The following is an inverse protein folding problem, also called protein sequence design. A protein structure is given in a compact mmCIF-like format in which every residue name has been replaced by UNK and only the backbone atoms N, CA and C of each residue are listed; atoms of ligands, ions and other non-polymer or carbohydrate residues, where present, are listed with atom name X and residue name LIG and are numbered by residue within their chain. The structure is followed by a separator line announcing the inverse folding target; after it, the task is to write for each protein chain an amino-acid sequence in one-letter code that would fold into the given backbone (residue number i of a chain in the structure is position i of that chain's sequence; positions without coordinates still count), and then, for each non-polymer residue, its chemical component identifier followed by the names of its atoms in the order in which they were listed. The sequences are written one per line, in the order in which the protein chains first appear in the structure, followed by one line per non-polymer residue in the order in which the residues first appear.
data_IF_844413900515
#
_entry.id   IF_844413900515
#
_cell.length_a   1.000
_cell.length_b   1.000
_cell.length_c   1.000
_cell.angle_alpha   90.00
_cell.angle_beta   90.00
_cell.angle_gamma   90.00
#
_symmetry.space_group_name_H-M   'P 1'
#
loop_
_entity.id
_entity.type
_entity.pdbx_description
1 polymer ?
#
# COMPACT_ATOMS: atom_id res chain seq x y z
N UNK A 1 -26.70 13.11 -7.29
CA UNK A 1 -27.23 11.98 -6.65
C UNK A 1 -27.93 10.90 -7.34
N UNK A 2 -29.55 11.26 -8.09
CA UNK A 2 -29.76 9.59 -8.75
C UNK A 2 -29.00 9.50 -9.72
N UNK A 3 -27.54 9.92 -10.31
CA UNK A 3 -26.28 9.71 -11.17
C UNK A 3 -25.65 8.37 -10.81
N UNK A 4 -25.43 8.62 -9.73
CA UNK A 4 -25.02 7.69 -8.79
C UNK A 4 -25.69 6.78 -8.24
N UNK A 5 -26.62 6.69 -8.27
CA UNK A 5 -27.78 5.55 -7.47
C UNK A 5 -27.99 4.56 -8.96
N UNK A 6 -27.91 5.38 -9.78
CA UNK A 6 -28.76 4.27 -11.22
C UNK A 6 -27.37 2.92 -11.63
N UNK A 7 -26.26 3.38 -11.19
CA UNK A 7 -24.91 2.60 -12.03
C UNK A 7 -23.99 3.01 -10.01
N UNK A 8 -24.78 2.40 -9.39
CA UNK A 8 -23.56 2.47 -7.84
C UNK A 8 -22.40 2.04 -8.04
N UNK A 9 -21.97 0.63 -8.78
CA UNK A 9 -20.50 0.10 -8.65
C UNK A 9 -19.73 1.05 -8.99
N UNK A 10 -19.76 1.64 -10.46
CA UNK A 10 -19.24 2.52 -11.57
C UNK A 10 -18.87 3.55 -10.51
N UNK A 11 -19.13 4.39 -9.41
CA UNK A 11 -18.27 5.31 -8.88
C UNK A 11 -17.37 4.84 -6.86
N UNK A 12 -16.15 5.03 -7.26
CA UNK A 12 -15.49 5.18 -6.27
C UNK A 12 -15.36 6.17 -5.59
N UNK A 13 -15.17 6.30 -3.96
CA UNK A 13 -14.75 7.12 -3.51
C UNK A 13 -12.73 7.25 -3.98
N UNK A 14 -12.23 8.35 -4.50
CA UNK A 14 -11.38 8.61 -4.75
C UNK A 14 -10.34 10.07 -4.08
N UNK A 15 -10.88 10.76 -3.37
CA UNK A 15 -10.68 11.65 -2.30
C UNK A 15 -11.51 11.88 -1.28
N UNK A 16 -10.54 11.94 0.19
CA UNK A 16 -11.26 12.20 1.40
C UNK A 16 -10.62 13.09 1.56
N UNK A 17 -11.31 14.51 2.08
CA UNK A 17 -11.14 15.75 2.33
C UNK A 17 -11.72 16.47 4.29
N UNK A 18 -10.53 16.08 4.83
CA UNK A 18 -10.83 17.06 6.31
C UNK A 18 -10.98 18.17 6.31
N UNK A 19 -11.69 18.93 6.85
CA UNK A 19 -12.16 20.31 7.26
C UNK A 19 -11.63 20.57 8.80
N UNK A 20 -10.85 21.68 9.05
CA UNK A 20 -11.01 22.05 10.79
C UNK A 20 -12.45 21.73 10.94
N UNK A 21 -13.05 21.97 12.15
CA UNK A 21 -14.45 21.72 12.53
C UNK A 21 -15.44 21.27 11.60
N UNK A 22 -15.22 20.98 10.52
CA UNK A 22 -16.47 20.08 9.37
C UNK A 22 -15.99 18.18 9.27
N UNK A 23 -17.07 18.23 9.34
CA UNK A 23 -17.88 16.98 8.67
C UNK A 23 -16.67 16.47 7.46
N UNK A 24 -15.79 15.81 7.54
CA UNK A 24 -14.75 14.79 6.62
C UNK A 24 -16.01 14.78 5.19
N UNK A 25 -15.27 15.08 4.18
CA UNK A 25 -16.17 14.69 2.93
C UNK A 25 -15.28 13.58 1.73
N UNK A 26 -16.41 13.02 1.28
CA UNK A 26 -16.00 11.86 0.00
C UNK A 26 -16.05 12.56 -1.31
N UNK A 27 -15.19 12.94 -2.37
CA UNK A 27 -15.97 12.78 -3.70
C UNK A 27 -15.48 11.61 -3.88
N UNK A 28 -16.30 11.22 -5.38
CA UNK A 28 -16.84 10.23 -5.92
C UNK A 28 -16.10 10.69 -7.59
N UNK A 29 -15.53 9.34 -8.06
CA UNK A 29 -15.26 9.32 -9.76
C UNK A 29 -15.99 8.13 -10.05
N UNK A 30 -16.49 8.47 -10.97
CA UNK A 30 -16.93 7.70 -12.30
C UNK A 30 -15.79 6.94 -12.49
N UNK A 31 -16.00 5.66 -13.25
CA UNK A 31 -14.64 4.85 -13.18
C UNK A 31 -15.30 3.57 -14.59
N UNK A 32 -16.41 3.38 -14.64
CA UNK A 32 -16.94 2.27 -15.19
C UNK A 32 -16.52 1.22 -14.84
N UNK A 33 -16.29 0.22 -15.50
CA UNK A 33 -16.13 -1.22 -15.55
C UNK A 33 -14.71 -1.06 -15.92
N UNK A 34 -13.76 -0.61 -15.73
CA UNK A 34 -12.09 -0.18 -16.45
C UNK A 34 -11.47 -0.57 -15.29
N UNK A 35 -10.53 -1.55 -15.92
CA UNK A 35 -9.68 -2.38 -14.75
C UNK A 35 -8.40 -1.66 -14.55
N UNK A 36 -8.70 -1.68 -13.36
CA UNK A 36 -6.70 -1.21 -12.98
C UNK A 36 -5.66 -1.43 -13.82
N UNK A 37 -4.89 -0.34 -14.21
CA UNK A 37 -3.80 -0.96 -14.92
C UNK A 37 -2.45 -0.44 -14.11
N UNK A 38 -2.62 0.98 -13.81
CA UNK A 38 -1.78 1.87 -13.30
C UNK A 38 -1.14 1.00 -12.37
N UNK A 39 0.14 1.49 -12.28
CA UNK A 39 1.40 1.17 -10.95
C UNK A 39 0.65 1.73 -9.39
N UNK A 40 -0.30 2.27 -9.45
CA UNK A 40 -0.43 3.08 -8.12
C UNK A 40 -2.03 3.76 -8.81
N UNK A 41 -3.12 3.42 -7.98
CA UNK A 41 -4.76 4.26 -7.54
C UNK A 41 -4.53 5.49 -8.11
N UNK A 42 -3.87 6.10 -7.88
CA UNK A 42 -3.78 7.74 -7.63
C UNK A 42 -4.15 8.40 -9.40
N UNK A 43 -3.05 7.40 -10.04
CA UNK A 43 -2.62 7.65 -11.37
C UNK A 43 -3.91 7.16 -12.38
N UNK A 44 -4.71 6.20 -11.85
CA UNK A 44 -5.91 5.94 -12.72
C UNK A 44 -7.33 7.00 -12.28
N UNK A 45 -7.11 7.70 -10.66
CA UNK A 45 -7.75 8.96 -10.61
C UNK A 45 -7.92 9.90 -11.29
N UNK A 46 -6.10 10.33 -10.83
CA UNK A 46 -5.95 11.61 -11.93
C UNK A 46 -6.14 11.18 -13.28
N UNK A 47 -6.15 10.07 -13.77
CA UNK A 47 -6.65 9.95 -15.68
C UNK A 47 -8.50 10.27 -15.51
N UNK A 48 -8.84 9.83 -14.80
CA UNK A 48 -10.43 9.74 -14.61
C UNK A 48 -11.15 11.32 -14.12
N UNK A 49 -10.34 11.88 -13.32
CA UNK A 49 -10.75 13.00 -12.84
C UNK A 49 -10.61 14.28 -14.49
N UNK A 50 -10.05 14.27 -15.22
CA UNK A 50 -9.79 14.37 -16.77
C UNK A 50 -11.24 13.90 -17.75
N UNK A 51 -12.19 12.92 -17.30
CA UNK A 51 -12.98 12.93 -18.04
C UNK A 51 -14.14 13.70 -17.92
N UNK A 52 -14.62 14.14 -19.45
CA UNK A 52 -16.03 14.67 -18.79
C UNK A 52 -17.12 15.04 -18.38
N UNK A 53 -17.50 13.57 -17.66
CA UNK A 53 -18.33 13.69 -16.29
C UNK A 53 -18.19 13.58 -15.65
N UNK A 54 -16.33 13.48 -14.71
CA UNK A 54 -16.09 13.59 -13.43
C UNK A 54 -16.08 15.41 -13.50
N UNK A 55 -15.05 15.97 -14.51
CA UNK A 55 -15.23 17.47 -14.82
C UNK A 55 -16.43 18.16 -14.31
N UNK A 56 -17.64 17.68 -15.16
CA UNK A 56 -18.42 17.95 -14.96
C UNK A 56 -19.46 17.92 -13.17
N UNK A 57 -19.61 16.70 -12.98
CA UNK A 57 -19.65 16.12 -11.74
C UNK A 57 -18.96 14.89 -11.22
N UNK A 58 -18.53 15.65 -9.91
CA UNK A 58 -18.08 14.93 -8.97
C UNK A 58 -18.41 15.31 -7.95
N UNK A 59 -19.44 13.96 -7.50
CA UNK A 59 -20.71 13.71 -6.15
C UNK A 59 -19.83 14.48 -4.68
N UNK A 60 -19.81 14.87 -3.98
CA UNK A 60 -19.17 15.18 -2.68
C UNK A 60 -20.38 14.17 -1.50
N UNK A 61 -19.97 13.67 -1.25
CA UNK A 61 -20.69 13.05 0.13
C UNK A 61 -20.14 13.07 1.77
N UNK A 62 -21.25 12.83 2.76
CA UNK A 62 -20.20 12.54 4.03
C UNK A 62 -19.75 11.41 4.12
N UNK A 63 -18.93 11.16 5.35
CA UNK A 63 -18.59 9.83 5.74
C UNK A 63 -19.72 8.50 6.40
N UNK A 64 -21.19 8.96 7.05
CA UNK A 64 -22.22 8.51 6.92
C UNK A 64 -22.85 7.77 5.78
N UNK A 65 -22.36 8.59 4.63
CA UNK A 65 -23.05 8.33 3.12
C UNK A 65 -22.20 6.76 2.47
N UNK A 66 -21.16 7.51 2.70
CA UNK A 66 -19.98 6.17 2.23
C UNK A 66 -20.47 4.84 3.28
N UNK A 67 -20.23 4.63 4.50
CA UNK A 67 -20.64 3.70 5.33
C UNK A 67 -22.13 3.00 5.28
N UNK A 68 -23.32 4.09 5.10
CA UNK A 68 -24.33 3.43 4.37
C UNK A 68 -25.09 2.74 2.87
N UNK A 69 -23.78 3.54 1.92
CA UNK A 69 -23.53 2.81 0.90
C UNK A 69 -22.70 1.39 0.92
N UNK A 70 -21.60 1.29 1.79
CA UNK A 70 -21.23 0.11 1.83
C UNK A 70 -21.83 -1.17 2.68
N UNK A 71 -22.48 -0.47 3.04
CA UNK A 71 -23.87 -1.65 3.98
C UNK A 71 -24.57 -2.23 2.70
N UNK A 72 -25.25 -1.12 1.61
CA UNK A 72 -25.95 -1.62 1.26
C UNK A 72 -25.98 -2.27 0.07
N UNK A 73 -24.25 -2.21 -0.90
CA UNK A 73 -23.78 -2.55 -2.09
C UNK A 73 -22.06 -2.92 -1.62
N UNK A 74 -21.94 -4.24 -0.87
CA UNK A 74 -20.53 -4.40 -0.14
C UNK A 74 -19.83 -4.76 -1.49
N UNK A 75 -18.74 -4.72 -1.12
CA UNK A 75 -17.67 -4.64 -2.30
C UNK A 75 -16.75 -5.63 -1.92
N UNK A 76 -16.07 -6.67 -2.45
CA UNK A 76 -14.66 -8.04 -2.32
C UNK A 76 -14.25 -7.47 -1.20
N UNK A 77 -14.29 -8.24 -0.23
CA UNK A 77 -13.25 -8.35 1.28
C UNK A 77 -12.02 -8.49 0.59
N UNK A 78 -10.98 -7.67 1.50
CA UNK A 78 -9.86 -8.07 1.14
C UNK A 78 -9.40 -9.55 1.55
N UNK A 79 -8.70 -9.99 0.44
CA UNK A 79 -7.83 -11.44 0.37
C UNK A 79 -6.45 -11.23 1.22
N UNK A 80 -5.79 -10.35 1.06
CA UNK A 80 -4.93 -9.80 1.69
C UNK A 80 -4.11 -8.66 1.28
N UNK A 81 -2.77 -8.17 2.48
CA UNK A 81 -2.65 -6.97 2.64
C UNK A 81 -1.21 -7.52 2.03
N UNK A 82 -0.37 -6.25 1.05
CA UNK A 82 0.87 -5.90 0.95
C UNK A 82 1.81 -4.53 1.67
N UNK A 83 1.95 -5.09 2.54
CA UNK A 83 2.65 -4.04 3.71
C UNK A 83 4.42 -4.52 3.08
N UNK A 84 4.94 -3.37 2.84
CA UNK A 84 6.34 -2.77 2.64
C UNK A 84 7.17 -1.90 3.13
N UNK A 85 8.41 -1.80 2.55
CA UNK A 85 9.60 -0.68 3.28
C UNK A 85 9.52 0.40 2.33
N UNK A 86 8.82 0.43 1.09
CA UNK A 86 9.57 0.92 -0.22
C UNK A 86 10.62 0.55 -0.71
N UNK A 87 10.22 0.90 -2.16
CA UNK A 87 11.71 0.43 -2.88
C UNK A 87 11.76 -0.68 -2.55
N UNK A 88 11.39 -1.82 -2.34
CA UNK A 88 11.25 -3.18 -2.12
C UNK A 88 10.76 -4.52 -3.44
N UNK A 89 10.65 -3.63 -3.71
CA UNK A 89 9.94 -4.54 -5.17
C UNK A 89 8.32 -4.59 -4.70
N UNK A 90 7.52 -4.15 -4.00
CA UNK A 90 6.10 -4.18 -3.99
C UNK A 90 5.16 -3.86 -4.97
N UNK A 91 5.87 -2.75 -5.73
CA UNK A 91 4.57 -2.90 -7.01
C UNK A 91 5.28 -4.31 -7.85
N UNK A 92 6.06 -5.36 -8.22
CA UNK A 92 6.33 -6.31 -8.85
C UNK A 92 5.14 -7.46 -7.93
N UNK A 93 5.49 -6.88 -6.71
CA UNK A 93 4.54 -8.22 -6.09
C UNK A 93 3.12 -7.81 -6.04
N UNK A 94 2.61 -6.62 -6.69
CA UNK A 94 0.94 -6.69 -6.94
C UNK A 94 0.72 -6.75 -8.02
N UNK A 95 1.96 -6.51 -8.82
CA UNK A 95 1.49 -7.02 -10.62
C UNK A 95 1.43 -8.41 -10.76
N UNK A 96 1.82 -9.20 -10.02
CA UNK A 96 2.18 -10.15 -9.87
C UNK A 96 0.60 -10.91 -9.33
N UNK A 97 0.66 -11.08 -8.52
CA UNK A 97 -1.00 -11.16 -7.96
C UNK A 97 -1.72 -10.65 -8.60
N UNK A 98 -1.69 -9.77 -8.79
CA UNK A 98 -2.83 -9.59 -10.13
C UNK A 98 -2.83 -10.21 -11.65
N UNK A 99 -2.40 -11.12 -11.53
CA UNK A 99 -1.95 -11.94 -12.66
C UNK A 99 -3.25 -13.35 -12.62
N UNK A 100 -3.56 -13.59 -11.06
CA UNK A 100 -4.52 -14.41 -10.57
C UNK A 100 -5.89 -13.98 -11.26
N UNK A 101 -6.62 -15.28 -11.21
CA UNK A 101 -7.81 -15.22 -11.60
C UNK A 101 -9.10 -14.60 -11.07
N UNK A 102 -9.34 -13.76 -11.71
CA UNK A 102 -10.90 -12.85 -10.53
C UNK A 102 -10.15 -12.41 -9.38
N UNK A 103 -9.13 -12.05 -9.69
CA UNK A 103 -8.32 -10.49 -8.83
C UNK A 103 -8.69 -9.06 -9.22
N UNK A 104 -8.58 -8.43 -8.10
CA UNK A 104 -8.75 -6.57 -7.87
C UNK A 104 -7.46 -6.63 -7.24
N UNK A 105 -6.99 -5.63 -7.78
CA UNK A 105 -5.71 -5.22 -6.96
C UNK A 105 -5.55 -3.31 -6.73
N UNK A 106 -5.35 -3.37 -5.55
CA UNK A 106 -5.84 -1.45 -5.04
C UNK A 106 -4.23 -1.48 -4.68
N UNK A 107 -3.47 -0.66 -5.34
CA UNK A 107 -2.09 -0.17 -4.98
C UNK A 107 -2.09 1.76 -4.59
N UNK A 108 -1.31 1.54 -2.65
CA UNK A 108 -1.66 2.69 -2.44
C UNK A 108 -2.58 3.49 -2.98
N UNK A 109 -4.24 3.58 -2.27
CA UNK A 109 -5.45 3.71 -2.45
C UNK A 109 -5.29 5.25 -1.87
N UNK A 110 -5.58 6.49 -2.47
CA UNK A 110 -5.50 7.89 -1.56
C UNK A 110 -6.48 7.96 -0.19
N UNK A 111 -7.93 7.48 -0.66
CA UNK A 111 -9.00 7.53 0.54
C UNK A 111 -8.56 6.81 1.35
N UNK A 112 -7.80 5.26 1.10
CA UNK A 112 -7.59 4.51 2.35
C UNK A 112 -6.85 5.55 3.38
N UNK A 113 -5.52 6.14 2.82
CA UNK A 113 -4.41 6.47 3.49
C UNK A 113 -4.97 7.81 4.33
N UNK A 114 -5.63 8.68 3.58
CA UNK A 114 -6.78 9.63 4.28
C UNK A 114 -7.38 9.20 5.74
N UNK A 115 -7.61 8.20 5.59
CA UNK A 115 -8.40 7.26 6.96
C UNK A 115 -7.66 6.87 7.89
N UNK A 116 -6.48 6.07 7.37
CA UNK A 116 -5.29 5.74 8.21
C UNK A 116 -4.74 6.87 8.94
N UNK A 117 -4.58 7.62 8.56
CA UNK A 117 -3.82 9.28 8.95
C UNK A 117 -4.52 10.07 9.41
N UNK A 118 -5.99 9.89 9.36
CA UNK A 118 -7.12 11.07 10.23
C UNK A 118 -6.35 11.79 11.23
N UNK A 119 -6.38 10.75 12.47
CA UNK A 119 -5.68 11.46 13.63
C UNK A 119 -4.65 12.49 13.64
N UNK A 120 -3.55 12.41 12.40
CA UNK A 120 -2.55 12.72 12.55
C UNK A 120 -3.24 14.58 11.76
N UNK A 121 -4.45 15.07 11.38
CA UNK A 121 -4.44 15.88 10.66
C UNK A 121 -5.32 16.77 12.00
N UNK A 122 -5.90 17.93 11.73
CA UNK A 122 -7.08 18.18 13.23
C UNK A 122 -8.39 17.38 13.23
N UNK A 123 -8.73 16.30 12.51
CA UNK A 123 -10.06 15.62 12.59
C UNK A 123 -9.19 14.33 13.84
N UNK A 124 -10.48 14.59 14.74
CA UNK A 124 -10.26 13.69 16.01
C UNK A 124 -10.98 12.53 15.87
N UNK A 125 -10.52 11.27 14.88
CA UNK A 125 -11.70 10.19 15.40
C UNK A 125 -11.46 9.32 16.05
N UNK A 126 -12.80 8.80 16.92
CA UNK A 126 -12.54 7.49 17.60
C UNK A 126 -12.22 6.26 17.00
N UNK A 127 -11.50 5.71 17.79
CA UNK A 127 -11.14 4.13 17.25
C UNK A 127 -11.88 3.54 16.56
N UNK A 128 -13.11 3.14 17.00
CA UNK A 128 -14.14 2.42 16.91
C UNK A 128 -14.95 3.29 15.26
N UNK A 129 -15.01 4.55 14.80
CA UNK A 129 -15.61 5.30 14.05
C UNK A 129 -14.08 4.92 12.89
N UNK A 130 -12.77 5.35 12.78
CA UNK A 130 -11.73 5.40 12.42
C UNK A 130 -11.98 3.95 11.35
N UNK A 131 -11.94 2.78 12.12
CA UNK A 131 -12.26 1.32 12.01
C UNK A 131 -13.56 1.20 10.78
N UNK A 132 -14.66 0.96 11.46
CA UNK A 132 -15.88 1.01 10.75
C UNK A 132 -15.87 1.93 9.35
N UNK A 133 -15.07 3.18 9.51
CA UNK A 133 -14.68 4.16 8.14
C UNK A 133 -13.67 3.12 7.14
N UNK A 134 -12.85 2.86 7.23
CA UNK A 134 -11.66 1.87 6.98
C UNK A 134 -12.25 0.75 6.12
N UNK A 135 -13.49 0.00 6.64
CA UNK A 135 -13.75 -1.21 6.40
C UNK A 135 -15.05 -0.35 5.51
N UNK A 136 -15.53 0.33 5.30
CA UNK A 136 -15.94 0.89 4.71
C UNK A 136 -15.57 1.36 3.05
N UNK A 137 -14.84 2.37 3.61
CA UNK A 137 -13.51 2.44 2.38
C UNK A 137 -13.52 1.07 1.25
N UNK A 138 -13.22 0.29 1.97
CA UNK A 138 -12.17 -0.84 1.08
C UNK A 138 -13.65 -1.38 0.83
N UNK A 139 -14.42 -1.69 1.27
CA UNK A 139 -15.96 -2.12 0.67
C UNK A 139 -16.05 -1.41 -0.71
N UNK A 140 -16.19 -0.17 -0.52
CA UNK A 140 -16.81 0.81 -1.56
C UNK A 140 -15.38 1.10 -2.98
N UNK A 141 -14.09 0.81 -2.24
CA UNK A 141 -13.23 0.75 -3.24
C UNK A 141 -13.09 -0.67 -4.01
N UNK A 142 -13.87 -1.29 -3.63
CA UNK A 142 -13.69 -2.96 -3.55
C UNK A 142 -14.38 -4.01 -4.44
N UNK A 143 -15.45 -2.80 -5.07
CA UNK A 143 -16.23 -3.07 -6.32
C UNK A 143 -15.81 -3.44 -7.24
N UNK A 144 -16.28 -4.84 -7.92
CA UNK A 144 -16.55 -5.56 -8.86
C UNK A 144 -16.06 -4.95 -10.09
N UNK A 145 -15.15 -5.03 -10.97
CA UNK A 145 -14.62 -4.40 -11.93
C UNK A 145 -14.60 -5.52 -13.55
N UNK A 146 -15.04 -6.53 -13.24
CA UNK A 146 -15.07 -7.48 -14.20
C UNK A 146 -15.97 -8.52 -13.58
N UNK A 147 -16.18 -9.13 -14.53
CA UNK A 147 -17.47 -10.55 -14.12
C UNK A 147 -16.52 -11.69 -13.60
N UNK A 148 -16.77 -12.19 -12.53
CA UNK A 148 -16.23 -13.02 -11.14
C UNK A 148 -15.28 -12.81 -10.74
N UNK A 149 -14.44 -11.42 -10.75
CA UNK A 149 -13.75 -10.69 -9.50
C UNK A 149 -14.30 -11.75 -7.75
N UNK A 150 -13.32 -11.59 -7.34
CA UNK A 150 -13.98 -12.47 -5.82
C UNK A 150 -12.67 -12.15 -4.92
N UNK A 151 -11.91 -11.74 -5.75
CA UNK A 151 -10.40 -11.61 -4.52
C UNK A 151 -10.23 -9.96 -4.64
N UNK A 152 -9.08 -9.66 -3.75
CA UNK A 152 -9.12 -8.28 -3.16
C UNK A 152 -7.71 -8.02 -2.86
N UNK A 153 -7.12 -7.68 -3.18
CA UNK A 153 -5.69 -7.37 -2.84
C UNK A 153 -5.37 -5.71 -2.60
N UNK A 154 -4.82 -5.76 -1.16
CA UNK A 154 -4.67 -4.06 -1.14
C UNK A 154 -3.02 -3.93 -0.85
N UNK A 155 -1.85 -3.20 -2.07
CA UNK A 155 -0.93 -2.75 -1.61
C UNK A 155 -0.82 -1.55 -0.76
N UNK A 156 -0.63 -1.41 0.11
CA UNK A 156 -0.64 -0.22 1.19
C UNK A 156 0.81 0.34 1.04
N UNK A 157 0.97 1.96 1.70
CA UNK A 157 1.96 2.98 1.81
C UNK A 157 2.49 2.10 2.19
N UNK A 158 4.18 2.63 2.08
CA UNK A 158 5.07 1.86 3.52
C UNK A 158 4.91 2.68 4.77
N UNK A 159 4.25 3.81 4.82
CA UNK A 159 4.27 4.15 6.61
C UNK A 159 3.20 3.42 6.82
N UNK A 160 2.10 2.94 6.67
CA UNK A 160 0.87 2.18 7.11
C UNK A 160 1.61 0.65 7.54
N UNK A 161 2.92 0.69 7.63
CA UNK A 161 3.06 -0.37 8.53
C UNK A 161 3.37 -0.03 10.33
N UNK A 162 3.36 1.50 9.81
CA UNK A 162 3.50 2.03 11.35
C UNK A 162 2.14 2.43 12.11
N UNK A 163 1.25 1.79 11.36
CA UNK A 163 -0.65 1.30 11.69
C UNK A 163 -1.14 0.30 12.17
N UNK A 164 0.06 -0.87 11.25
CA UNK A 164 -0.37 -2.19 11.63
C UNK A 164 -1.11 -2.45 12.41
N UNK A 165 -1.56 -2.16 13.95
CA UNK A 165 -2.30 -2.28 15.06
C UNK A 165 -3.55 -2.10 14.44
N UNK A 166 -3.69 -0.80 13.78
CA UNK A 166 -5.57 -0.59 13.27
C UNK A 166 -5.71 -0.95 12.16
N UNK A 167 -4.91 -1.55 11.36
CA UNK A 167 -4.83 -2.46 9.82
C UNK A 167 -5.49 -4.23 10.66
N UNK A 168 -4.94 -4.44 11.61
CA UNK A 168 -5.36 -5.73 12.10
C UNK A 168 -6.90 -5.59 13.16
N UNK A 169 -7.03 -4.59 13.98
CA UNK A 169 -8.37 -4.06 13.86
C UNK A 169 -9.29 -4.10 13.49
N UNK A 170 -8.90 -3.68 11.78
CA UNK A 170 -10.18 -3.26 11.17
C UNK A 170 -10.53 -4.70 10.64
N UNK A 171 -9.21 -5.66 10.30
CA UNK A 171 -9.43 -6.45 9.05
C UNK A 171 -8.36 -7.86 10.08
N UNK A 172 -9.11 -8.65 10.89
CA UNK A 172 -8.41 -9.29 11.75
C UNK A 172 -8.05 -10.19 11.53
N UNK A 173 -8.65 -11.03 10.04
CA UNK A 173 -8.80 -12.27 9.69
C UNK A 173 -8.08 -12.01 8.64
N UNK A 174 -7.91 -11.11 7.34
CA UNK A 174 -7.29 -11.11 6.43
C UNK A 174 -5.61 -11.23 6.34
N UNK A 175 -4.80 -12.06 6.01
CA UNK A 175 -3.35 -12.43 6.02
C UNK A 175 -2.84 -11.29 5.06
N UNK A 176 -1.54 -11.50 5.14
CA UNK A 176 -0.57 -10.62 4.72
C UNK A 176 0.84 -10.48 4.51
N UNK A 177 1.58 -9.65 4.01
CA UNK A 177 2.80 -9.86 4.22
C UNK A 177 3.56 -8.57 4.06
N UNK A 178 4.60 -9.40 4.36
CA UNK A 178 5.61 -7.66 4.41
C UNK A 178 6.72 -7.95 3.85
N UNK A 179 7.11 -6.88 2.58
CA UNK A 179 8.26 -6.79 1.69
C UNK A 179 9.53 -6.35 2.16
N UNK A 180 10.09 -6.88 2.28
CA UNK A 180 11.68 -5.47 2.26
C UNK A 180 12.33 -6.17 1.78
N UNK A 181 13.58 -5.37 1.89
CA UNK A 181 15.10 -5.52 0.81
C UNK A 181 16.16 -5.33 1.59
N UNK A 182 17.34 -5.34 1.27
CA UNK A 182 18.71 -4.88 1.65
C UNK A 182 19.08 -3.25 2.37
N UNK A 183 18.58 -2.61 3.23
CA UNK A 183 18.74 -1.64 4.02
C UNK A 183 19.54 -0.54 3.14
N UNK A 184 20.49 -1.20 2.77
CA UNK A 184 21.19 -0.17 2.08
C UNK A 184 21.00 0.32 0.27
N UNK A 185 20.65 -0.51 0.04
CA UNK A 185 19.71 -0.64 -1.65
C UNK A 185 18.55 0.46 -1.02
N UNK A 186 17.99 0.31 -0.48
CA UNK A 186 16.64 0.92 0.11
C UNK A 186 17.21 2.22 -0.24
N UNK A 187 18.06 2.99 1.54
CA UNK A 187 18.78 4.16 1.03
C UNK A 187 19.19 4.64 0.21
N UNK A 188 19.99 4.33 -0.67
CA UNK A 188 20.49 4.58 -2.35
C UNK A 188 19.48 4.98 -2.88
N UNK A 189 18.28 4.05 -2.87
CA UNK A 189 17.24 4.54 -3.96
C UNK A 189 15.72 5.78 -3.54
N UNK A 190 16.33 5.59 -1.76
CA UNK A 190 15.46 6.85 -1.08
C UNK A 190 16.01 8.12 -1.72
N UNK A 191 17.51 8.27 -1.51
CA UNK A 191 18.31 9.13 -1.47
C UNK A 191 18.33 9.98 -3.41
N UNK A 192 17.90 8.94 -3.61
CA UNK A 192 18.04 9.74 -5.21
C UNK A 192 16.62 10.21 -5.84
N UNK A 193 15.74 9.39 -5.06
CA UNK A 193 14.29 9.93 -5.70
C UNK A 193 13.53 9.32 -4.22
N UNK A 194 13.14 10.36 -3.25
CA UNK A 194 12.74 10.11 -1.92
C UNK A 194 10.60 9.91 -2.30
N UNK A 195 11.04 8.87 -1.26
CA UNK A 195 9.12 8.27 -1.44
C UNK A 195 8.46 9.71 -0.36
N UNK A 196 7.52 9.70 -0.18
CA UNK A 196 6.58 10.95 0.43
C UNK A 196 7.26 10.78 1.96
N UNK A 197 7.01 9.50 2.71
CA UNK A 197 7.55 9.35 4.11
C UNK A 197 8.90 9.91 4.42
N UNK A 198 9.87 10.00 3.04
CA UNK A 198 11.45 9.99 3.63
C UNK A 198 11.50 11.94 3.43
N UNK A 199 10.13 12.53 3.58
CA UNK A 199 10.45 13.86 3.11
C UNK A 199 10.27 14.46 4.23
N UNK A 200 11.27 15.25 5.71
CA UNK A 200 11.01 15.81 6.71
C UNK A 200 9.55 16.34 6.73
N UNK A 201 8.65 16.33 7.81
CA UNK A 201 7.88 17.10 8.08
C UNK A 201 6.08 16.35 7.88
N UNK A 202 6.33 15.43 6.98
CA UNK A 202 5.47 14.46 6.28
C UNK A 202 5.04 13.38 6.87
N UNK A 203 5.49 12.45 7.79
CA UNK A 203 5.09 11.74 9.08
C UNK A 203 5.59 12.44 10.56
N UNK A 204 4.55 12.34 11.13
CA UNK A 204 4.72 12.80 12.46
C UNK A 204 5.96 12.22 13.35
N UNK A 205 6.77 13.02 13.81
CA UNK A 205 7.64 12.69 14.70
C UNK A 205 7.50 11.55 15.50
N UNK A 206 6.38 11.69 15.89
CA UNK A 206 6.15 10.46 17.35
C UNK A 206 6.49 8.93 16.51
N UNK A 207 6.19 9.02 15.64
CA UNK A 207 5.94 7.74 14.60
C UNK A 207 7.38 7.57 14.16
N UNK A 208 8.64 8.13 14.70
CA UNK A 208 9.74 7.66 13.82
C UNK A 208 10.93 8.31 15.22
N UNK A 209 10.39 8.03 16.69
CA UNK A 209 10.89 7.90 17.77
C UNK A 209 11.50 9.58 18.06
N UNK A 210 10.36 10.35 17.85
CA UNK A 210 10.47 12.00 18.44
C UNK A 210 11.80 12.49 17.37
N UNK A 211 12.25 11.90 16.16
CA UNK A 211 13.09 12.87 15.64
C UNK A 211 12.88 14.02 15.38
N UNK A 212 13.71 14.86 15.17
CA UNK A 212 13.60 16.43 14.98
C UNK A 212 14.32 16.23 13.45
N UNK A 213 13.42 16.71 12.69
CA UNK A 213 14.12 16.77 11.09
C UNK A 213 15.67 17.81 10.86
N UNK A 214 15.34 18.83 12.05
CA UNK A 214 16.76 19.91 12.17
C UNK A 214 18.12 19.73 12.92
N UNK A 215 17.73 18.56 13.43
CA UNK A 215 19.16 17.75 14.35
C UNK A 215 19.83 16.77 13.68
N UNK A 216 19.09 16.10 12.38
CA UNK A 216 19.69 15.14 12.26
C UNK A 216 20.35 15.22 10.29
N UNK A 217 21.22 14.54 10.15
CA UNK A 217 21.53 14.52 8.66
C UNK A 217 20.30 14.08 7.62
N UNK A 218 20.40 14.71 6.59
CA UNK A 218 19.21 14.11 5.67
C UNK A 218 19.26 12.38 5.24
N UNK A 219 20.47 11.59 5.02
CA UNK A 219 20.35 10.58 5.50
C UNK A 219 20.10 9.65 6.97
N UNK A 220 20.20 10.42 8.06
CA UNK A 220 20.02 9.83 9.12
C UNK A 220 19.05 9.80 9.59
N UNK A 221 17.62 11.05 8.94
CA UNK A 221 16.65 11.42 8.72
C UNK A 221 15.73 9.80 8.15
N UNK A 222 16.45 10.03 6.75
CA UNK A 222 15.69 8.49 6.24
C UNK A 222 15.87 7.42 6.80
N UNK A 223 17.21 7.28 7.47
CA UNK A 223 17.37 5.61 8.13
C UNK A 223 16.69 5.92 9.18
N UNK A 224 16.23 6.72 9.97
CA UNK A 224 15.65 6.35 11.68
C UNK A 224 13.87 6.64 10.58
N UNK A 225 12.92 6.98 9.81
CA UNK A 225 12.29 6.54 9.07
C UNK A 225 11.82 5.16 8.45
N UNK A 226 12.77 5.10 7.69
CA UNK A 226 13.16 3.21 7.53
C UNK A 226 12.93 2.70 8.16
N UNK A 227 14.18 2.47 9.44
CA UNK A 227 14.35 1.88 11.00
C UNK A 227 12.75 1.76 11.53
N UNK A 228 12.00 2.85 11.89
CA UNK A 228 10.54 2.86 12.31
C UNK A 228 9.39 1.28 11.18
N UNK A 229 9.76 2.11 10.17
CA UNK A 229 8.64 1.24 8.96
C UNK A 229 9.18 -0.28 9.29
N UNK A 230 10.80 -0.71 9.31
CA UNK A 230 11.29 -2.18 9.03
C UNK A 230 10.77 -2.78 10.87
N UNK A 231 10.69 -1.79 11.60
CA UNK A 231 10.57 -2.31 13.28
C UNK A 231 9.11 -2.59 13.72
N UNK A 232 8.04 -2.03 12.47
CA UNK A 232 6.82 -1.84 12.52
C UNK A 232 6.20 -3.30 12.05
N UNK A 233 6.96 -3.17 10.33
CA UNK A 233 6.66 -4.60 10.39
C UNK A 233 7.01 -5.85 10.96
N UNK A 234 8.57 -6.00 11.77
CA UNK A 234 8.60 -7.09 12.60
C UNK A 234 7.76 -7.44 13.90
N UNK A 235 7.57 -5.87 14.13
CA UNK A 235 6.22 -6.15 15.70
C UNK A 235 4.89 -6.62 15.10
N UNK A 236 4.60 -6.51 13.78
CA UNK A 236 3.44 -6.96 13.29
C UNK A 236 3.37 -8.82 13.13
N UNK A 237 4.15 -9.10 12.99
CA UNK A 237 4.47 -10.40 12.44
C UNK A 237 3.75 -11.20 13.37
N UNK A 238 3.24 -11.92 12.71
CA UNK A 238 2.30 -13.15 13.60
C UNK A 238 2.72 -14.36 12.54
N UNK A 239 3.26 -15.41 13.01
CA UNK A 239 3.68 -16.96 11.97
C UNK A 239 2.07 -17.51 11.63
N UNK A 240 2.38 -18.05 10.91
CA UNK A 240 0.90 -18.40 10.23
C UNK A 240 0.04 -17.25 9.40
N UNK A 241 -0.27 -16.21 10.05
CA UNK A 241 -0.93 -14.86 9.74
C UNK A 241 -0.50 -13.80 8.90
N UNK A 242 0.77 -14.20 9.03
CA UNK A 242 1.98 -13.06 7.94
C UNK A 242 2.84 -13.87 7.60
N UNK A 243 3.20 -13.46 5.95
CA UNK A 243 4.63 -13.60 5.98
C UNK A 243 5.78 -12.70 5.53
N UNK A 244 7.17 -12.66 6.24
CA UNK A 244 8.56 -11.86 6.32
C UNK A 244 9.00 -12.29 4.63
N UNK A 245 9.09 -11.42 3.86
CA UNK A 245 9.50 -12.03 2.36
C UNK A 245 10.81 -10.45 1.96
N UNK A 246 11.74 -11.35 1.82
CA UNK A 246 12.83 -10.87 0.88
C UNK A 246 13.05 -10.44 -0.14
N UNK A 247 13.15 -9.57 -0.63
CA UNK A 247 12.95 -9.02 -2.05
C UNK A 247 14.17 -9.78 -2.71
N UNK A 248 15.22 -9.96 -2.59
CA UNK A 248 15.82 -11.28 -3.47
C UNK A 248 15.49 -12.40 -3.04
N UNK A 249 14.33 -13.20 -2.39
CA UNK A 249 13.87 -14.22 -2.68
C UNK A 249 12.46 -13.85 -3.14
N UNK A 250 11.67 -12.94 -3.56
CA UNK A 250 10.75 -13.01 -4.21
C UNK A 250 10.35 -14.01 -5.27
N UNK A 251 11.36 -13.98 -6.56
CA UNK A 251 11.10 -15.25 -7.32
C UNK A 251 10.73 -16.66 -7.07
N UNK A 252 11.45 -16.81 -5.89
CA UNK A 252 11.26 -18.33 -5.34
C UNK A 252 10.14 -18.51 -4.41
N UNK A 253 9.68 -17.13 -4.15
CA UNK A 253 8.77 -17.55 -3.05
C UNK A 253 7.17 -17.37 -3.14
N UNK A 254 7.10 -17.40 -4.30
CA UNK A 254 5.96 -16.79 -5.34
C UNK A 254 4.86 -17.66 -5.10
N UNK A 255 5.49 -19.19 -4.93
CA UNK A 255 4.35 -20.12 -4.99
C UNK A 255 4.20 -20.08 -3.08
N UNK A 256 4.94 -19.74 -2.15
CA UNK A 256 4.48 -19.69 -0.78
C UNK A 256 3.82 -18.84 -0.75
N UNK A 257 3.52 -17.67 -0.90
CA UNK A 257 2.93 -16.09 -1.12
C UNK A 257 1.74 -16.37 -1.86
N UNK A 258 1.29 -17.27 -2.52
CA UNK A 258 0.32 -17.43 -3.73
C UNK A 258 -0.93 -18.77 -2.27
N UNK A 259 -0.18 -19.73 -1.89
CA UNK A 259 -0.70 -20.38 -0.86
C UNK A 259 -0.94 -19.76 0.45
N UNK A 260 0.19 -18.77 1.02
CA UNK A 260 -0.62 -17.89 2.52
C UNK A 260 -2.01 -16.88 2.06
N UNK A 261 -1.91 -16.85 0.68
CA UNK A 261 -3.61 -16.01 0.00
C UNK A 261 -4.71 -17.01 -0.44
N UNK A 262 -4.22 -17.92 -0.34
CA UNK A 262 -5.36 -19.20 -0.76
C UNK A 262 -5.65 -19.38 -2.46
N UNK A 263 -4.43 -18.46 -2.67
CA UNK A 263 -4.21 -18.75 -4.31
C UNK A 263 -3.35 -20.35 -4.78
N UNK A 264 -4.36 -20.72 -5.58
CA UNK A 264 -3.32 -21.92 -6.56
C UNK A 264 -2.43 -21.53 -7.59
N UNK A 265 -1.15 -21.58 -6.56
CA UNK A 265 0.30 -21.87 -7.38
C UNK A 265 0.24 -22.25 -8.89
N UNK A 266 -0.39 -23.31 -8.92
CA UNK A 266 -0.13 -24.14 -10.30
C UNK A 266 -1.20 -24.05 -11.61
N UNK A 267 -1.64 -23.16 -11.24
CA UNK A 267 -3.35 -22.38 -12.13
C UNK A 267 -2.36 -21.75 -13.59
N UNK A 268 -2.76 -22.54 -14.40
CA UNK A 268 -2.48 -21.85 -15.77
C UNK A 268 -1.88 -20.62 -15.97
N UNK A 269 -3.41 -19.65 -15.89
CA UNK A 269 -3.60 -18.39 -16.26
C UNK A 269 -2.94 -17.58 -15.12
N UNK A 270 -2.25 -18.03 -14.20
CA UNK A 270 -1.41 -17.54 -12.61
C UNK A 270 -0.04 -17.96 -13.50
N UNK A 271 0.16 -19.14 -13.53
CA UNK A 271 1.97 -19.17 -14.55
C UNK A 271 1.89 -18.40 -15.24
N UNK A 272 0.96 -18.11 -16.34
CA UNK A 272 1.18 -17.23 -17.56
C UNK A 272 1.63 -15.97 -17.68
N UNK A 273 0.84 -15.54 -16.56
CA UNK A 273 0.59 -14.40 -15.93
C UNK A 273 2.04 -14.11 -15.47
N UNK A 274 2.66 -14.34 -14.66
CA UNK A 274 3.70 -14.72 -13.56
C UNK A 274 5.43 -14.24 -14.30
N UNK A 275 5.18 -15.40 -15.85
CA UNK A 275 6.13 -15.55 -16.86
C UNK A 275 5.96 -14.14 -17.56
N UNK A 276 4.75 -13.49 -17.94
CA UNK A 276 4.95 -12.24 -18.47
C UNK A 276 5.51 -11.22 -17.59
N UNK A 277 4.73 -11.17 -16.32
CA UNK A 277 5.69 -9.95 -15.46
C UNK A 277 6.77 -10.17 -15.01
N UNK A 278 7.65 -11.19 -14.57
CA UNK A 278 8.88 -11.43 -14.18
C UNK A 278 9.69 -10.46 -15.21
N UNK A 279 9.36 -10.80 -16.62
CA UNK A 279 10.35 -10.10 -17.98
C UNK A 279 10.04 -8.64 -18.36
N UNK A 280 9.57 -8.04 -17.18
CA UNK A 280 9.21 -6.47 -17.51
C UNK A 280 9.55 -5.27 -16.31
N UNK A 281 9.98 -4.41 -16.31
CA UNK A 281 9.99 -3.80 -15.57
C UNK A 281 8.98 -3.19 -14.97
N UNK A 282 8.15 -3.27 -13.28
CA UNK A 282 7.26 -3.25 -12.86
C UNK A 282 6.74 -1.57 -12.72
N UNK A 283 7.72 -0.56 -12.66
CA UNK A 283 7.48 1.14 -13.44
C UNK A 283 7.72 1.40 -14.55
N UNK A 284 8.35 1.10 -15.22
CA UNK A 284 8.90 1.61 -16.12
C UNK A 284 8.65 0.86 -17.31
N UNK A 285 7.76 -0.33 -17.44
CA UNK A 285 7.63 -0.62 -19.12
C UNK A 285 8.48 -1.10 -19.80
N UNK A 286 9.11 -1.96 -19.56
CA UNK A 286 10.85 -2.54 -20.02
C UNK A 286 11.22 -3.49 -19.70
N UNK A 287 12.73 -4.32 -20.49
CA UNK A 287 13.31 -5.03 -19.83
C UNK A 287 13.87 -5.08 -18.33
N UNK A 288 13.65 -6.16 -17.31
CA UNK A 288 13.93 -5.76 -15.95
C UNK A 288 15.69 -5.96 -15.63
N UNK A 289 16.20 -4.83 -15.16
CA UNK A 289 17.84 -4.99 -14.88
C UNK A 289 17.87 -5.19 -13.18
N UNK A 290 18.79 -6.07 -12.71
CA UNK A 290 18.81 -5.74 -11.88
C UNK A 290 19.52 -5.10 -11.18
N UNK A 291 19.40 -3.99 -10.32
CA UNK A 291 20.32 -3.26 -9.95
C UNK A 291 21.14 -2.99 -8.45
N UNK A 292 20.92 -3.87 -7.80
CA UNK A 292 21.47 -4.03 -6.54
C UNK A 292 23.06 -3.53 -6.37
N UNK A 293 23.82 -4.19 -7.63
CA UNK A 293 25.11 -3.94 -7.31
C UNK A 293 25.41 -2.46 -7.56
N UNK A 294 24.76 -1.27 -8.62
CA UNK A 294 25.25 -0.72 -8.53
C UNK A 294 24.89 0.56 -7.45
N UNK A 295 23.45 0.24 -7.05
CA UNK A 295 23.30 0.84 -5.58
C UNK A 295 24.05 0.95 -4.70
N UNK A 296 24.86 -0.58 -4.71
CA UNK A 296 25.87 -0.63 -3.50
C UNK A 296 27.29 0.13 -3.72
N UNK A 297 27.14 0.44 -5.00
CA UNK A 297 28.14 1.10 -5.97
C UNK A 297 28.39 2.58 -5.13
N UNK A 298 27.41 3.54 -5.28
CA UNK A 298 26.78 4.35 -5.59
C UNK A 298 26.76 5.25 -3.82
N UNK A 299 26.59 3.81 -3.10
CA UNK A 299 26.39 4.48 -1.62
C UNK A 299 27.94 5.19 -1.13
N UNK A 300 27.04 6.48 -0.14
CA UNK A 300 27.82 7.55 0.31
C UNK A 300 28.14 7.10 1.46
N UNK A 301 29.47 7.42 1.93
CA UNK A 301 29.80 7.03 3.24
C UNK A 301 28.98 7.65 4.42
N UNK A 302 28.31 8.46 4.59
CA UNK A 302 26.98 8.68 5.11
C UNK A 302 25.63 7.87 4.81
N UNK A 303 25.52 7.45 4.26
CA UNK A 303 24.67 6.48 3.92
C UNK A 303 24.70 5.54 4.29
N UNK A 304 25.97 4.70 4.03
CA UNK A 304 26.79 3.42 4.47
C UNK A 304 26.46 3.68 6.09
N UNK A 305 27.54 4.89 6.90
CA UNK A 305 27.19 4.75 8.28
C UNK A 305 25.84 5.09 8.99
N UNK A 306 24.70 5.51 8.27
CA UNK A 306 23.86 5.68 8.68
C UNK A 306 22.53 4.62 8.76
N UNK A 307 23.26 3.54 7.19
CA UNK A 307 22.41 2.71 7.60
C UNK A 307 23.14 1.05 8.50
N UNK A 308 24.07 1.06 8.88
CA UNK A 308 25.42 0.06 9.75
C UNK A 308 24.02 0.81 10.66
N UNK A 309 24.65 2.39 11.33
CA UNK A 309 23.83 2.27 12.69
C UNK A 309 22.57 2.18 13.08
N UNK A 310 21.44 2.58 12.01
CA UNK A 310 20.34 2.19 12.17
C UNK A 310 19.46 1.18 11.57
N UNK A 311 19.76 0.34 10.31
CA UNK A 311 18.95 -0.40 10.06
C UNK A 311 19.45 -1.33 10.36
N UNK A 312 21.25 -1.98 9.82
CA UNK A 312 21.23 -2.99 9.89
C UNK A 312 21.14 -4.18 11.07
N UNK A 313 20.94 -3.76 12.41
CA UNK A 313 20.42 -4.15 13.32
C UNK A 313 18.80 -4.64 13.55
N UNK A 314 17.86 -3.94 12.76
CA UNK A 314 16.21 -4.60 12.92
C UNK A 314 16.16 -5.36 11.65
N UNK A 315 17.14 -5.54 10.50
CA UNK A 315 17.67 -5.93 9.35
C UNK A 315 17.89 -7.36 9.44
N UNK A 316 18.80 -7.60 10.33
CA UNK A 316 19.08 -8.73 10.93
C UNK A 316 18.02 -9.59 11.96
N UNK A 317 17.06 -9.05 12.12
CA UNK A 317 16.13 -9.32 13.51
C UNK A 317 15.22 -9.98 12.37
N UNK A 318 14.60 -9.41 11.08
CA UNK A 318 13.71 -9.49 10.28
C UNK A 318 14.40 -10.84 9.73
N UNK A 319 15.86 -10.82 8.69
CA UNK A 319 15.98 -12.28 8.36
C UNK A 319 16.15 -13.11 9.48
N UNK A 320 16.29 -13.38 10.74
CA UNK A 320 16.11 -14.15 11.68
C UNK A 320 14.59 -14.61 11.89
N UNK A 321 13.38 -13.76 12.17
CA UNK A 321 12.54 -13.88 11.93
C UNK A 321 11.86 -14.64 11.27
N UNK A 322 12.35 -14.35 9.77
CA UNK A 322 11.83 -15.08 8.28
C UNK A 322 12.52 -16.61 8.39
N UNK A 323 13.69 -16.86 8.76
CA UNK A 323 14.22 -18.03 8.72
C UNK A 323 13.47 -18.96 10.21
N UNK A 324 13.06 -18.44 10.95
CA UNK A 324 12.51 -19.07 12.17
C UNK A 324 10.70 -19.53 11.98
#
# INVERSE_FOLDING_TARGET
MELMDRHPAHWLPARLLWSEGAEAQVTWLHGEDERFSESFLQETFNSWMRRPINAAFAPVTSLEKLRARATALPGIPPTGFIFHVSRCGSTLLARLLAQAPNTLVLSEPPPFDAIVRANHYACRMSRSLQINTLRAMVSALGQSRASGQNRLFIKLDAWHALHAPLLREAFPDTPWVFLYRNPLEVMVSQLRQRGMHTVPGVLPSTLIGGTDPSAVSSEEYCAKVLRAIYAAGLAAHTPGRSLLINYSHLPDMIDAIARHFGLDPNDPDFKTGLALVIKTDAKRGGKFTPDAAEKRAEATLAAQSATATWLTPIYDQLEAARMA
#
